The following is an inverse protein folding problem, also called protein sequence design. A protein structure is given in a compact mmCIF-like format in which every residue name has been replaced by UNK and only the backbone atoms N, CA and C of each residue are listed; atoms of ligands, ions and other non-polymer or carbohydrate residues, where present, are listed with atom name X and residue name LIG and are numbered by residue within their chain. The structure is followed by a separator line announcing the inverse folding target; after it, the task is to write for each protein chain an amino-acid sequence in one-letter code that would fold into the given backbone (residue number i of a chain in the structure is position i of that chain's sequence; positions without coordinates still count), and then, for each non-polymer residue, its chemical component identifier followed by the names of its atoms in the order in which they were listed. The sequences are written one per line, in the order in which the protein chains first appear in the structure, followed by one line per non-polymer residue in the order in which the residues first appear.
data_IF_625771551141
#
_entry.id   IF_625771551141
#
_cell.length_a   1.000
_cell.length_b   1.000
_cell.length_c   1.000
_cell.angle_alpha   90.00
_cell.angle_beta   90.00
_cell.angle_gamma   90.00
#
_symmetry.space_group_name_H-M   'P 1'
#
loop_
_entity.id
_entity.type
_entity.pdbx_description
1 polymer ?
#
# COMPACT_ATOMS: atom_id res chain seq x y z
N UNK A 1 -38.22 50.52 -15.39
CA UNK A 1 -38.55 48.99 -14.67
C UNK A 1 -37.80 47.93 -15.33
N UNK A 2 -37.79 47.49 -16.40
CA UNK A 2 -37.22 46.12 -17.06
C UNK A 2 -35.55 45.81 -16.20
N UNK A 3 -34.88 46.72 -16.40
CA UNK A 3 -33.24 46.42 -16.13
C UNK A 3 -33.11 46.29 -14.32
N UNK A 4 -33.92 46.88 -13.52
CA UNK A 4 -34.24 46.34 -12.13
C UNK A 4 -34.68 45.39 -11.88
N UNK A 5 -35.62 45.01 -12.72
CA UNK A 5 -36.06 43.25 -12.25
C UNK A 5 -34.83 42.53 -13.07
N UNK A 6 -34.42 42.27 -14.06
CA UNK A 6 -33.01 41.46 -14.56
C UNK A 6 -31.56 41.55 -13.57
N UNK A 7 -31.53 42.68 -12.90
CA UNK A 7 -30.84 42.65 -11.87
C UNK A 7 -30.70 42.24 -10.61
N UNK A 8 -32.23 42.27 -10.50
CA UNK A 8 -33.01 41.58 -9.26
C UNK A 8 -32.86 39.74 -8.93
N UNK A 9 -32.71 39.31 -10.55
CA UNK A 9 -32.66 37.89 -10.82
C UNK A 9 -31.77 37.59 -10.82
N UNK A 10 -30.31 38.46 -11.49
CA UNK A 10 -28.98 37.93 -10.96
C UNK A 10 -28.33 37.61 -9.92
N UNK A 11 -29.09 38.89 -8.92
CA UNK A 11 -28.38 38.55 -7.51
C UNK A 11 -29.34 37.66 -6.93
N UNK A 12 -30.51 37.06 -6.95
CA UNK A 12 -31.01 35.73 -6.51
C UNK A 12 -30.06 34.39 -7.33
N UNK A 13 -30.46 34.69 -8.15
CA UNK A 13 -29.59 33.36 -9.11
C UNK A 13 -28.16 33.10 -8.28
N UNK A 14 -26.98 34.32 -8.40
CA UNK A 14 -25.76 34.12 -7.77
C UNK A 14 -26.06 33.68 -6.08
N UNK A 15 -27.17 34.46 -5.11
CA UNK A 15 -27.43 33.73 -3.95
C UNK A 15 -27.26 32.49 -4.06
N UNK A 16 -28.00 31.89 -4.79
CA UNK A 16 -28.84 30.65 -4.60
C UNK A 16 -26.89 29.80 -4.85
N UNK A 17 -26.26 30.16 -6.38
CA UNK A 17 -25.05 29.39 -6.40
C UNK A 17 -24.27 29.07 -5.25
N UNK A 18 -24.11 30.56 -4.36
CA UNK A 18 -23.30 30.71 -3.58
C UNK A 18 -23.95 29.99 -2.24
N UNK A 19 -25.05 29.88 -2.16
CA UNK A 19 -25.92 28.91 -1.13
C UNK A 19 -24.97 27.15 -1.38
N UNK A 20 -24.98 26.95 -2.44
CA UNK A 20 -24.94 25.44 -2.28
C UNK A 20 -23.39 25.22 -2.44
N UNK A 21 -22.53 25.79 -2.32
CA UNK A 21 -21.35 26.07 -2.09
C UNK A 21 -20.71 25.24 -0.65
N UNK A 22 -21.62 25.74 0.43
CA UNK A 22 -20.91 25.09 1.92
C UNK A 22 -21.44 23.68 2.20
N UNK A 23 -21.51 22.49 1.01
CA UNK A 23 -21.39 21.20 1.07
C UNK A 23 -20.65 20.83 0.81
N UNK A 24 -18.56 21.24 0.79
CA UNK A 24 -17.70 20.63 0.73
C UNK A 24 -17.40 20.36 2.12
N UNK A 25 -17.93 18.89 2.65
CA UNK A 25 -17.16 19.01 3.88
C UNK A 25 -15.62 18.60 3.75
N UNK A 26 -14.93 19.51 4.09
CA UNK A 26 -13.13 19.45 4.13
C UNK A 26 -13.16 18.40 5.08
N UNK A 27 -12.28 17.08 4.50
CA UNK A 27 -11.59 15.75 5.19
C UNK A 27 -11.18 16.70 5.84
N UNK A 28 -11.87 17.01 7.23
CA UNK A 28 -10.69 16.60 8.55
C UNK A 28 -9.53 16.05 8.70
N UNK A 29 -8.66 17.05 8.42
CA UNK A 29 -7.32 15.41 8.98
C UNK A 29 -6.53 16.47 10.38
N UNK A 30 -7.12 15.14 10.88
CA UNK A 30 -7.25 15.07 12.76
C UNK A 30 -5.45 14.22 12.83
N UNK A 31 -4.62 14.26 13.99
CA UNK A 31 -3.54 13.34 14.35
C UNK A 31 -4.54 12.75 15.04
N UNK A 32 -4.03 11.04 14.44
CA UNK A 32 -4.41 10.17 15.32
C UNK A 32 -3.21 9.16 16.22
N UNK A 33 -2.26 9.08 15.64
CA UNK A 33 -1.46 8.29 16.63
C UNK A 33 -0.09 9.28 16.42
N UNK A 34 0.83 9.05 17.75
CA UNK A 34 2.23 10.12 17.29
C UNK A 34 2.69 8.55 17.97
N UNK A 35 3.99 8.57 17.70
CA UNK A 35 5.18 7.79 17.76
C UNK A 35 6.32 8.04 18.27
N UNK A 36 6.88 8.55 18.90
CA UNK A 36 8.36 9.13 18.97
C UNK A 36 8.21 10.81 18.34
N UNK A 37 8.49 11.05 17.22
CA UNK A 37 8.78 12.42 16.79
C UNK A 37 7.83 12.13 15.05
N UNK A 38 7.28 11.22 15.32
CA UNK A 38 6.50 10.33 14.14
C UNK A 38 4.61 11.17 13.98
N UNK A 39 4.19 11.26 13.20
CA UNK A 39 2.52 11.47 13.33
C UNK A 39 1.93 10.26 12.60
N UNK A 40 0.36 10.19 12.76
CA UNK A 40 -0.11 9.25 11.51
C UNK A 40 -1.38 10.41 12.18
N UNK A 41 -2.04 10.19 10.61
CA UNK A 41 -3.47 11.42 10.36
C UNK A 41 -4.15 10.57 9.43
N UNK A 42 -5.78 10.83 10.03
CA UNK A 42 -6.39 10.77 8.76
C UNK A 42 -6.33 10.40 7.31
N UNK A 43 -5.50 11.40 6.97
CA UNK A 43 -5.25 11.44 5.62
C UNK A 43 -4.69 9.67 5.45
N UNK A 44 -3.32 9.92 6.14
CA UNK A 44 -1.98 8.35 6.28
C UNK A 44 -2.63 7.48 5.74
N UNK A 45 -3.52 7.05 7.31
CA UNK A 45 -4.81 6.16 7.40
C UNK A 45 -5.63 5.66 5.79
N UNK A 46 -6.15 6.76 5.00
CA UNK A 46 -6.69 6.76 4.49
C UNK A 46 -6.02 6.72 2.68
N UNK A 47 -4.84 7.11 2.57
CA UNK A 47 -3.59 6.51 1.92
C UNK A 47 -3.16 5.44 2.09
N UNK A 48 -2.99 4.91 2.92
CA UNK A 48 -2.47 3.32 3.21
C UNK A 48 -3.66 2.80 3.07
N UNK A 49 -4.95 2.68 3.75
CA UNK A 49 -5.88 2.31 3.19
C UNK A 49 -6.06 1.86 1.00
N UNK A 50 -5.92 2.60 0.37
CA UNK A 50 -5.69 3.03 -1.20
C UNK A 50 -4.47 2.19 -1.53
N UNK A 51 -3.14 2.08 -0.90
CA UNK A 51 -1.95 1.24 -1.14
C UNK A 51 -2.06 -0.25 -0.61
N UNK A 52 -3.28 -0.33 0.21
CA UNK A 52 -2.86 -1.57 0.93
C UNK A 52 -4.02 -2.28 -0.80
N UNK A 53 -5.57 -1.41 -0.79
CA UNK A 53 -5.87 -2.02 -1.95
C UNK A 53 -5.11 -2.51 -3.34
N UNK A 54 -4.76 -1.68 -3.90
CA UNK A 54 -3.53 -1.95 -5.00
C UNK A 54 -2.93 -3.12 -5.21
N UNK A 55 -2.11 -3.14 -3.91
CA UNK A 55 -1.40 -4.63 -4.43
C UNK A 55 -1.92 -5.67 -3.18
N UNK A 56 -3.01 -6.03 -2.76
CA UNK A 56 -4.16 -6.78 -1.76
C UNK A 56 -5.48 -7.19 -2.38
N UNK A 57 -5.70 -6.73 -3.73
CA UNK A 57 -7.19 -6.70 -4.03
C UNK A 57 -8.37 -7.56 -3.11
N UNK A 58 -7.67 -9.07 -2.43
CA UNK A 58 -8.87 -9.49 -1.32
C UNK A 58 -9.32 -8.51 -0.44
N UNK A 59 -8.52 -7.67 0.37
CA UNK A 59 -9.00 -6.84 1.20
C UNK A 59 -10.28 -5.87 1.01
N UNK A 60 -10.29 -5.87 -0.45
CA UNK A 60 -12.03 -4.93 -0.65
C UNK A 60 -12.88 -5.47 -0.11
N UNK A 61 -12.97 -7.07 0.29
CA UNK A 61 -14.02 -7.36 1.25
C UNK A 61 -14.50 -7.08 2.27
N UNK A 62 -13.37 -6.35 3.05
CA UNK A 62 -13.12 -6.32 4.17
C UNK A 62 -14.25 -4.92 4.88
N UNK A 63 -14.73 -4.57 6.00
CA UNK A 63 -14.99 -3.71 6.38
C UNK A 63 -14.46 -2.75 6.51
N UNK A 64 -15.05 -1.44 6.51
CA UNK A 64 -14.69 0.36 7.09
C UNK A 64 -13.21 -0.26 8.18
N UNK A 65 -14.17 -0.70 9.52
CA UNK A 65 -13.28 -1.07 10.30
C UNK A 65 -12.21 -1.71 10.40
N UNK A 66 -12.20 -2.76 9.62
CA UNK A 66 -11.09 -4.38 9.58
C UNK A 66 -9.73 -3.40 8.48
N UNK A 67 -10.33 -2.62 7.79
CA UNK A 67 -9.21 -1.85 6.54
C UNK A 67 -8.37 -0.45 7.12
N UNK A 68 -9.65 0.07 8.50
CA UNK A 68 -8.83 1.07 9.70
C UNK A 68 -7.57 0.59 10.37
N UNK A 69 -8.22 -0.75 11.41
CA UNK A 69 -7.19 -1.29 12.20
C UNK A 69 -5.77 -1.80 11.09
N UNK A 70 -6.09 -2.56 9.76
CA UNK A 70 -4.70 -3.44 9.25
C UNK A 70 -4.33 -1.84 8.48
N UNK A 71 -4.83 -1.02 8.42
CA UNK A 71 -3.94 0.36 7.69
C UNK A 71 -3.32 0.70 8.98
N UNK A 72 -3.99 0.85 10.03
CA UNK A 72 -3.27 1.64 11.33
C UNK A 72 -1.57 1.15 11.51
N UNK A 73 -1.72 -0.65 12.02
CA UNK A 73 -1.33 -1.37 11.86
C UNK A 73 -0.16 -1.29 10.87
N UNK A 74 -0.32 -1.32 9.45
CA UNK A 74 0.62 -1.23 8.66
C UNK A 74 1.21 0.16 9.11
N UNK A 75 0.82 1.75 9.25
CA UNK A 75 1.75 2.38 9.27
C UNK A 75 2.58 2.73 10.40
N UNK A 76 1.96 2.11 11.55
CA UNK A 76 2.58 1.80 12.74
C UNK A 76 3.82 1.28 12.60
N UNK A 77 3.92 0.11 11.73
CA UNK A 77 5.35 -0.48 11.43
C UNK A 77 6.08 0.21 10.78
N UNK A 78 5.48 0.87 9.60
CA UNK A 78 6.23 1.93 8.60
C UNK A 78 7.21 2.92 9.32
N UNK A 79 6.20 3.13 10.42
CA UNK A 79 7.13 4.81 11.41
C UNK A 79 8.17 3.99 12.50
N UNK A 80 7.79 2.79 12.82
CA UNK A 80 8.98 2.06 13.77
C UNK A 80 9.77 1.76 12.22
N UNK A 81 10.05 1.30 11.79
CA UNK A 81 10.90 0.78 10.52
C UNK A 81 11.78 2.30 10.48
N UNK A 82 11.13 3.21 9.79
CA UNK A 82 11.66 4.18 9.31
C UNK A 82 12.82 5.12 10.65
N UNK A 83 12.36 4.76 11.89
CA UNK A 83 12.93 5.27 13.05
C UNK A 83 13.76 4.86 13.52
N UNK A 84 13.93 3.35 13.27
CA UNK A 84 14.94 2.51 13.71
C UNK A 84 15.94 2.60 12.68
N UNK A 85 15.79 2.76 11.38
CA UNK A 85 16.68 3.02 10.16
C UNK A 85 17.59 3.98 9.91
N UNK A 86 16.70 5.41 10.41
CA UNK A 86 17.08 6.80 10.59
C UNK A 86 18.01 6.48 12.02
N UNK A 87 18.37 6.00 12.92
CA UNK A 87 19.03 5.93 13.86
C UNK A 87 20.96 5.12 13.16
N UNK A 88 20.76 5.13 12.07
CA UNK A 88 21.77 4.30 10.95
C UNK A 88 22.61 5.50 9.89
N UNK A 89 21.31 6.03 9.09
CA UNK A 89 21.18 6.72 8.18
C UNK A 89 20.88 8.00 8.22
N UNK A 90 21.79 8.97 7.63
CA UNK A 90 21.32 10.24 7.71
C UNK A 90 19.56 11.22 6.30
N UNK A 91 19.73 9.76 5.32
CA UNK A 91 18.26 9.65 4.87
C UNK A 91 18.11 8.74 4.48
N UNK A 92 16.83 8.56 3.78
CA UNK A 92 16.04 7.36 3.01
C UNK A 92 16.54 7.47 1.94
N UNK A 93 17.42 6.68 1.08
CA UNK A 93 17.66 6.73 -0.38
C UNK A 93 18.36 5.50 -0.54
N UNK A 94 18.02 4.65 -1.89
CA UNK A 94 18.08 3.33 -2.44
C UNK A 94 18.42 3.96 -3.68
N UNK A 95 19.36 2.95 -4.34
CA UNK A 95 19.90 2.93 -5.94
C UNK A 95 18.75 2.93 -6.63
N UNK A 96 18.23 3.89 -8.02
CA UNK A 96 17.39 4.46 -8.53
C UNK A 96 17.02 2.77 -9.01
N UNK A 97 17.63 2.63 -9.82
CA UNK A 97 17.32 1.30 -11.02
C UNK A 97 16.82 0.00 -9.92
N UNK A 98 17.82 -0.09 -8.57
CA UNK A 98 17.28 -1.46 -7.81
C UNK A 98 15.79 -1.38 -7.33
N UNK A 99 15.12 0.00 -6.79
CA UNK A 99 13.83 0.25 -6.87
C UNK A 99 12.84 0.21 -7.44
N UNK A 100 13.29 0.46 -9.33
CA UNK A 100 12.27 0.37 -10.19
C UNK A 100 12.18 -1.19 -10.70
N UNK A 101 13.54 -2.11 -10.61
CA UNK A 101 12.90 -3.51 -10.34
C UNK A 101 12.35 -3.97 -9.37
N UNK A 102 12.24 -3.52 -8.28
CA UNK A 102 11.64 -3.77 -6.82
C UNK A 102 10.31 -3.83 -7.51
N UNK A 103 9.92 -2.19 -8.13
CA UNK A 103 8.52 -2.05 -7.91
C UNK A 103 8.09 -2.21 -9.95
N UNK A 104 8.70 -3.11 -10.59
CA UNK A 104 8.68 -3.27 -11.75
C UNK A 104 7.74 -5.40 -10.91
N UNK A 105 8.30 -5.74 -10.64
CA UNK A 105 8.35 -7.10 -9.81
C UNK A 105 6.68 -6.95 -9.15
N UNK A 106 6.50 -5.95 -8.92
CA UNK A 106 5.29 -5.73 -7.91
C UNK A 106 4.02 -5.61 -8.91
N UNK A 107 4.40 -4.74 -9.86
CA UNK A 107 3.28 -4.23 -10.66
C UNK A 107 2.98 -5.75 -11.83
N UNK A 108 4.64 -6.34 -12.35
CA UNK A 108 4.13 -7.58 -13.04
C UNK A 108 3.20 -8.25 -12.77
N UNK A 109 3.42 -8.25 -10.92
CA UNK A 109 2.02 -9.25 -10.62
C UNK A 109 0.53 -9.16 -10.39
N UNK A 110 0.39 -7.96 -10.97
CA UNK A 110 -0.56 -7.14 -11.38
C UNK A 110 -1.21 -7.24 -12.46
N UNK A 111 -0.45 -7.95 -13.53
CA UNK A 111 -0.43 -8.20 -14.61
C UNK A 111 -0.24 -7.10 -15.83
N UNK A 112 0.64 -5.88 -15.14
CA UNK A 112 1.06 -4.31 -15.73
C UNK A 112 2.24 -5.10 -16.18
N UNK A 113 2.62 -4.48 -17.77
CA UNK A 113 3.44 -4.68 -18.44
C UNK A 113 4.44 -3.34 -18.25
N UNK A 114 4.20 -2.48 -17.83
CA UNK A 114 5.24 -1.12 -18.25
C UNK A 114 5.00 -0.13 -16.70
N UNK A 115 6.22 0.62 -16.50
CA UNK A 115 5.81 1.45 -15.39
C UNK A 115 4.92 2.50 -15.73
N UNK A 116 4.78 2.97 -17.05
CA UNK A 116 4.20 3.98 -17.31
C UNK A 116 2.30 3.58 -17.23
N UNK A 117 2.23 2.42 -17.35
CA UNK A 117 0.93 1.39 -17.45
C UNK A 117 0.70 1.47 -15.92
N UNK A 118 1.39 1.61 -15.09
CA UNK A 118 1.15 1.04 -13.71
C UNK A 118 1.48 2.47 -12.93
N UNK A 119 1.81 3.80 -13.57
CA UNK A 119 1.53 5.08 -12.93
C UNK A 119 -0.23 5.24 -13.20
N UNK A 120 -0.27 5.19 -14.32
CA UNK A 120 -1.86 5.34 -15.07
C UNK A 120 -2.91 4.63 -14.37
N UNK A 121 -3.16 3.10 -13.75
CA UNK A 121 -3.22 2.35 -12.65
C UNK A 121 -2.93 3.10 -11.77
N UNK A 122 -2.44 3.04 -11.02
CA UNK A 122 -2.62 4.41 -9.59
C UNK A 122 -3.17 5.48 -9.89
N UNK A 123 -2.78 6.43 -10.60
CA UNK A 123 -3.92 7.62 -10.86
C UNK A 123 -5.51 7.03 -10.45
N UNK A 124 -5.56 6.09 -11.65
CA UNK A 124 -7.04 5.90 -11.44
C UNK A 124 -7.24 5.36 -10.12
N UNK A 125 -6.56 4.47 -9.45
CA UNK A 125 -6.40 4.29 -7.58
C UNK A 125 -6.17 5.62 -7.10
N UNK A 126 -6.38 6.84 -7.42
CA UNK A 126 -5.92 8.14 -6.96
C UNK A 126 -4.77 7.68 -5.56
N UNK A 127 -3.84 6.75 -5.85
CA UNK A 127 -2.39 6.80 -5.62
C UNK A 127 -1.35 7.41 -6.25
N UNK A 128 -0.42 8.24 -5.22
CA UNK A 128 0.76 8.91 -5.91
C UNK A 128 1.42 7.43 -5.86
N UNK A 129 2.08 7.86 -7.15
CA UNK A 129 3.55 6.99 -7.13
C UNK A 129 4.94 7.13 -6.01
N UNK A 130 4.78 8.51 -5.70
CA UNK A 130 5.49 8.86 -4.81
C UNK A 130 5.53 8.14 -3.51
N UNK A 131 4.38 7.86 -2.83
CA UNK A 131 3.68 7.51 -1.77
C UNK A 131 4.21 5.75 -1.81
N UNK A 132 3.96 4.99 -3.05
CA UNK A 132 4.27 3.38 -3.39
C UNK A 132 5.75 3.50 -3.21
N UNK A 133 6.92 4.59 -3.81
CA UNK A 133 8.37 4.69 -3.97
C UNK A 133 8.98 5.17 -2.01
N UNK A 134 8.02 5.62 -1.78
CA UNK A 134 8.68 5.78 0.20
C UNK A 134 8.22 4.49 0.93
N UNK A 135 7.19 3.79 0.61
CA UNK A 135 6.83 2.48 1.47
C UNK A 135 8.49 1.65 1.02
N UNK A 136 8.59 1.43 -0.38
CA UNK A 136 9.53 0.56 -0.94
C UNK A 136 10.65 0.74 -0.14
N UNK A 137 10.94 1.68 -0.34
CA UNK A 137 12.49 2.29 0.32
C UNK A 137 12.63 1.78 1.67
N UNK A 138 11.38 2.36 2.58
CA UNK A 138 11.48 1.79 4.21
C UNK A 138 11.53 0.50 4.28
N UNK A 139 10.79 -0.54 3.66
CA UNK A 139 11.34 -2.06 3.10
C UNK A 139 12.42 -2.25 2.98
N UNK A 140 12.93 -2.05 1.69
CA UNK A 140 14.15 -2.11 1.15
C UNK A 140 15.67 -1.42 2.02
N UNK A 141 15.62 -0.94 3.01
CA UNK A 141 16.79 -0.55 3.71
C UNK A 141 16.22 -1.03 4.79
N UNK A 142 14.65 -1.63 5.77
CA UNK A 142 14.57 -2.20 6.63
C UNK A 142 15.40 -3.52 6.59
N UNK A 143 14.83 -4.46 5.46
CA UNK A 143 15.54 -5.62 5.39
C UNK A 143 17.36 -5.96 5.03
N UNK A 144 17.84 -4.87 4.43
CA UNK A 144 19.35 -4.42 4.31
C UNK A 144 19.88 -4.18 5.87
N UNK A 145 19.04 -3.46 6.78
CA UNK A 145 19.52 -3.33 8.40
C UNK A 145 19.50 -4.42 9.31
N UNK A 146 18.56 -5.24 8.92
CA UNK A 146 17.74 -7.13 9.42
C UNK A 146 19.23 -7.41 8.69
N UNK A 147 19.52 -7.61 7.52
CA UNK A 147 19.84 -8.63 7.12
C UNK A 147 21.62 -8.05 7.77
N UNK A 148 21.94 -7.20 8.09
CA UNK A 148 23.90 -6.85 8.25
C UNK A 148 23.53 -6.89 10.14
N UNK A 149 22.29 -6.94 10.38
CA UNK A 149 22.58 -7.35 12.26
C UNK A 149 22.36 -8.37 12.67
N UNK A 150 22.11 -9.06 11.58
CA UNK A 150 21.51 -10.44 12.34
C UNK A 150 22.17 -11.43 11.36
N UNK A 151 22.62 -11.26 9.83
CA UNK A 151 23.20 -12.53 9.27
C UNK A 151 24.38 -12.93 9.68
N UNK A 152 25.22 -12.69 10.12
CA UNK A 152 26.17 -13.49 11.15
C UNK A 152 25.75 -13.97 12.32
N UNK A 153 24.62 -13.43 12.98
CA UNK A 153 23.91 -14.58 14.14
C UNK A 153 23.36 -15.68 13.55
N UNK A 154 22.80 -15.98 12.37
CA UNK A 154 21.79 -17.16 12.08
C UNK A 154 22.74 -18.03 11.74
N UNK A 155 22.99 -19.34 12.38
CA UNK A 155 23.29 -20.50 12.21
C UNK A 155 22.53 -21.42 11.62
N UNK A 156 22.50 -21.66 10.27
CA UNK A 156 21.87 -22.56 9.51
C UNK A 156 22.52 -23.98 9.42
N UNK A 157 21.62 -24.54 10.30
CA UNK A 157 21.53 -26.35 10.48
C UNK A 157 21.33 -27.09 9.41
N UNK A 158 22.23 -26.86 8.28
CA UNK A 158 21.85 -27.76 6.90
C UNK A 158 21.45 -29.07 7.42
N UNK A 159 22.14 -29.89 8.01
CA UNK A 159 21.89 -31.57 8.08
C UNK A 159 20.58 -31.82 8.94
N UNK A 160 20.27 -30.69 9.89
CA UNK A 160 18.71 -30.70 10.37
C UNK A 160 17.47 -30.13 9.77
N UNK A 161 17.71 -29.40 8.65
CA UNK A 161 16.87 -29.00 7.50
C UNK A 161 16.72 -29.94 6.67
N UNK A 162 17.60 -30.43 6.20
CA UNK A 162 18.10 -32.21 5.20
C UNK A 162 16.96 -33.15 5.79
N UNK A 163 16.97 -33.32 7.27
CA UNK A 163 16.70 -34.62 7.75
C UNK A 163 14.75 -33.95 8.23
N UNK A 164 14.66 -33.00 8.29
CA UNK A 164 13.31 -32.52 8.65
C UNK A 164 12.57 -32.64 6.90
N UNK A 165 13.20 -32.42 6.22
CA UNK A 165 12.47 -32.06 4.30
C UNK A 165 12.37 -33.89 4.28
N UNK A 166 13.87 -34.45 4.74
CA UNK A 166 13.85 -35.99 4.43
C UNK A 166 12.55 -36.43 4.95
N UNK A 167 12.22 -36.92 6.37
CA UNK A 167 11.15 -36.97 6.86
C UNK A 167 9.90 -36.90 6.67
N UNK A 168 9.90 -35.33 6.31
CA UNK A 168 8.63 -34.98 5.34
C UNK A 168 7.93 -35.41 4.42
N UNK A 169 8.91 -35.46 3.45
CA UNK A 169 8.93 -35.92 2.37
C UNK A 169 8.29 -37.82 2.04
N UNK A 170 8.67 -38.30 3.32
CA UNK A 170 8.18 -39.67 3.38
C UNK A 170 6.31 -39.78 4.58
N UNK A 171 6.01 -38.65 4.62
CA UNK A 171 4.56 -38.37 5.07
C UNK A 171 3.82 -38.00 4.18
N UNK A 172 3.83 -37.76 3.11
CA UNK A 172 3.48 -36.79 2.01
C UNK A 172 3.12 -37.84 0.78
N UNK A 173 2.20 -38.59 0.46
CA UNK A 173 1.92 -39.64 -0.58
C UNK A 173 1.39 -38.46 -1.11
N UNK A 174 0.97 -37.30 -2.07
CA UNK A 174 0.16 -36.98 -2.82
C UNK A 174 -0.64 -37.42 -3.96
N UNK A 175 -1.92 -38.20 -3.65
CA UNK A 175 -3.00 -38.77 -4.69
C UNK A 175 -3.04 -38.02 -5.91
N UNK A 176 -2.52 -37.85 -6.99
CA UNK A 176 -2.44 -37.29 -8.25
C UNK A 176 -3.42 -38.00 -8.73
N UNK A 177 -4.66 -36.85 -9.19
CA UNK A 177 -5.87 -37.53 -9.88
C UNK A 177 -5.81 -37.47 -11.46
N UNK A 178 -5.04 -38.03 -12.58
CA UNK A 178 -5.09 -37.65 -13.52
C UNK A 178 -7.05 -38.51 -14.39
N UNK A 179 -7.65 -37.08 -14.37
CA UNK A 179 -9.29 -36.64 -15.24
C UNK A 179 -8.87 -36.96 -16.14
N UNK A 180 -9.63 -37.80 -17.43
CA UNK A 180 -9.73 -37.45 -18.50
C UNK A 180 -10.82 -37.58 -18.66
N UNK A 181 -11.83 -36.86 -19.89
CA UNK A 181 -12.97 -36.61 -20.28
C UNK A 181 -13.35 -37.37 -21.59
N UNK A 182 -13.97 -38.14 -21.76
CA UNK A 182 -13.83 -39.15 -23.12
C UNK A 182 -15.76 -38.19 -23.63
N UNK A 183 -15.78 -37.26 -24.75
CA UNK A 183 -16.79 -36.76 -25.39
C UNK A 183 -17.50 -38.05 -26.74
N UNK A 184 -18.10 -38.03 -26.66
CA UNK A 184 -18.91 -38.81 -27.29
C UNK A 184 -19.73 -38.03 -28.49
N UNK A 185 -19.27 -38.24 -29.55
CA UNK A 185 -20.80 -37.40 -30.51
C UNK A 185 -21.73 -37.85 -30.89
#
# INVERSE_FOLDING_TARGET
MLLAKKIKLYIIVIFTIILNIQNLTAFENKILFKIDNEIITTIDIYEEIKFLKVFNPEINSLSDVELFEISKNSLIKDKIKKIEIMKFVRELKVDDKFLLKLIEKKYSRLNINSIKNFEKYLKKENLNIEIVKKKFIIELMWNDLIYQKFSKKVVIDKERIKNEISQNSQKKFQKEFLLSEIVFN
#
